data_IF_705327494635
#
_entry.id   IF_705327494635
#
_cell.length_a   1.000
_cell.length_b   1.000
_cell.length_c   1.000
_cell.angle_alpha   90.00
_cell.angle_beta   90.00
_cell.angle_gamma   90.00
#
_symmetry.space_group_name_H-M   'P 1'
#
loop_
_entity.id
_entity.type
_entity.pdbx_description
1 polymer ?
#
# COMPACT_ATOMS: atom_id res chain seq x y z
N UNK A 1 0.10 0.02 -11.25
CA UNK A 1 0.23 1.10 -9.89
C UNK A 1 1.67 2.33 -10.21
N UNK A 2 1.86 3.53 -10.10
CA UNK A 2 3.18 4.37 -10.31
C UNK A 2 4.38 4.10 -9.09
N UNK A 3 5.57 3.26 -9.69
CA UNK A 3 6.38 3.48 -9.00
C UNK A 3 7.01 4.72 -9.22
N UNK A 4 7.02 5.43 -8.04
CA UNK A 4 7.96 6.86 -8.28
C UNK A 4 9.42 6.93 -8.15
N UNK A 5 10.12 7.69 -8.41
CA UNK A 5 11.69 7.57 -8.54
C UNK A 5 11.98 7.34 -7.14
N UNK A 6 13.23 6.74 -6.87
CA UNK A 6 14.28 6.47 -5.53
C UNK A 6 14.71 8.05 -5.52
N UNK A 7 13.87 8.85 -5.52
CA UNK A 7 13.83 10.52 -4.78
C UNK A 7 14.88 10.24 -3.46
N UNK A 8 15.74 11.05 -3.26
CA UNK A 8 16.24 10.73 -1.43
C UNK A 8 16.00 10.41 -0.64
N UNK A 9 16.83 9.48 0.39
CA UNK A 9 16.35 8.90 1.65
C UNK A 9 15.23 9.64 2.39
N UNK A 10 14.00 9.62 2.68
CA UNK A 10 13.08 10.42 2.90
C UNK A 10 13.46 9.92 4.93
N UNK A 11 12.74 10.64 5.38
CA UNK A 11 13.12 10.18 6.85
C UNK A 11 12.48 8.87 7.53
N UNK A 12 11.75 8.33 6.79
CA UNK A 12 10.83 7.12 7.45
C UNK A 12 11.68 5.36 7.33
N UNK A 13 11.41 4.74 8.49
CA UNK A 13 12.19 3.31 8.48
C UNK A 13 11.39 2.16 7.30
N UNK A 14 10.69 3.12 7.06
CA UNK A 14 10.22 1.79 5.98
C UNK A 14 9.00 0.62 6.41
N UNK A 15 9.12 0.70 7.75
CA UNK A 15 8.07 -0.26 8.45
C UNK A 15 6.94 -0.75 7.80
N UNK A 16 5.73 0.83 7.85
CA UNK A 16 4.73 0.03 6.56
C UNK A 16 5.15 -0.23 5.41
N UNK A 17 5.87 0.25 4.19
CA UNK A 17 6.41 -0.65 3.22
C UNK A 17 6.87 -1.78 3.29
N UNK A 18 7.60 -2.33 4.54
CA UNK A 18 7.75 -3.83 4.43
C UNK A 18 6.93 -4.62 5.06
N UNK A 19 5.65 -4.30 5.81
CA UNK A 19 4.83 -4.81 6.42
C UNK A 19 3.52 -5.00 5.43
N UNK A 20 3.52 -3.90 4.29
CA UNK A 20 2.93 -3.88 3.01
C UNK A 20 3.31 -5.58 2.00
N UNK A 21 4.70 -5.86 1.73
CA UNK A 21 5.59 -6.40 0.99
C UNK A 21 5.57 -8.18 1.62
N UNK A 22 5.45 -8.00 2.92
CA UNK A 22 5.54 -8.84 3.36
C UNK A 22 3.97 -9.61 3.47
N UNK A 23 3.04 -9.07 3.82
CA UNK A 23 1.43 -9.38 3.91
C UNK A 23 1.70 -9.93 1.87
N UNK A 24 1.62 -8.66 0.99
CA UNK A 24 1.52 -9.14 -0.25
C UNK A 24 2.62 -10.76 -0.72
N UNK A 25 3.26 -10.91 -0.35
CA UNK A 25 4.42 -11.97 -0.28
C UNK A 25 3.40 -13.45 0.42
N UNK A 26 3.10 -13.02 1.74
CA UNK A 26 2.17 -13.84 2.33
C UNK A 26 0.90 -14.72 1.36
N UNK A 27 0.72 -13.35 0.59
CA UNK A 27 -0.72 -14.07 -0.31
C UNK A 27 -0.46 -14.20 -1.30
N UNK A 28 0.83 -14.75 -1.87
CA UNK A 28 1.38 -15.20 -3.01
C UNK A 28 1.69 -14.08 -4.39
N UNK A 29 1.36 -13.01 -3.99
CA UNK A 29 1.62 -11.38 -4.78
C UNK A 29 3.11 -11.53 -5.18
N UNK A 30 3.13 -10.72 -6.00
CA UNK A 30 4.31 -10.01 -6.87
C UNK A 30 5.44 -9.06 -6.04
N UNK A 31 6.31 -9.12 -6.37
CA UNK A 31 7.22 -8.24 -4.92
C UNK A 31 6.78 -6.52 -6.03
N UNK A 32 6.13 -5.60 -4.82
CA UNK A 32 6.08 -4.54 -5.23
C UNK A 32 7.47 -3.31 -4.48
N UNK A 33 8.04 -2.34 -4.99
CA UNK A 33 8.66 -1.35 -4.49
C UNK A 33 8.02 -0.14 -4.02
N UNK A 34 7.08 -0.22 -4.36
CA UNK A 34 6.07 0.96 -3.51
C UNK A 34 4.60 0.55 -3.80
N UNK A 35 4.11 -0.33 -2.85
CA UNK A 35 2.90 -1.24 -2.67
C UNK A 35 1.78 -0.06 -2.21
N UNK A 36 2.27 0.93 -1.48
CA UNK A 36 1.21 1.68 -1.04
C UNK A 36 1.36 3.11 -1.52
N UNK A 37 1.74 3.42 -3.10
CA UNK A 37 1.53 4.36 -3.20
C UNK A 37 0.19 4.69 -4.00
N UNK A 38 -0.09 5.39 -3.66
CA UNK A 38 -1.76 6.09 -3.73
C UNK A 38 -1.72 6.10 -5.27
N UNK A 39 -0.91 6.59 -6.13
CA UNK A 39 -0.93 6.76 -7.73
C UNK A 39 -1.35 5.42 -8.26
N UNK A 40 -2.91 5.15 -8.27
CA UNK A 40 -3.31 3.61 -9.09
C UNK A 40 -3.82 3.99 -10.14
N UNK A 41 -3.86 3.15 -11.23
CA UNK A 41 -4.97 2.89 -11.64
C UNK A 41 -5.76 1.56 -11.72
N UNK A 42 -7.26 1.18 -11.88
CA UNK A 42 -7.82 -0.35 -11.81
C UNK A 42 -8.45 -0.31 -12.14
N UNK A 43 -9.73 -1.47 -12.56
CA UNK A 43 -10.82 -1.86 -13.08
C UNK A 43 -11.45 -1.48 -12.58
N UNK A 44 -12.81 -0.68 -13.08
CA UNK A 44 -14.09 0.29 -12.37
C UNK A 44 -14.12 -1.26 -11.20
N UNK A 45 -14.52 -2.48 -12.10
CA UNK A 45 -15.13 -3.56 -11.57
C UNK A 45 -14.58 -4.34 -10.43
N UNK A 46 -13.24 -4.21 -10.60
CA UNK A 46 -12.20 -5.24 -9.18
C UNK A 46 -12.53 -3.60 -8.02
N UNK A 47 -12.75 -2.47 -8.00
CA UNK A 47 -13.28 -1.94 -7.18
C UNK A 47 -14.59 -1.76 -6.53
N UNK A 48 -15.48 -1.56 -7.42
CA UNK A 48 -16.88 -1.81 -7.29
C UNK A 48 -17.20 -3.32 -6.56
N UNK A 49 -16.49 -4.70 -6.70
CA UNK A 49 -16.45 -5.78 -5.93
C UNK A 49 -15.59 -6.23 -4.71
N UNK A 50 -14.61 -4.72 -3.72
CA UNK A 50 -13.88 -4.63 -3.20
C UNK A 50 -15.14 -4.76 -1.82
N UNK A 51 -14.80 -5.98 -1.08
CA UNK A 51 -15.22 -6.49 0.11
C UNK A 51 -15.44 -5.38 1.54
N UNK A 52 -14.28 -4.38 1.16
CA UNK A 52 -13.92 -3.60 2.35
C UNK A 52 -12.71 -2.80 1.88
N UNK A 53 -13.03 -1.59 1.79
CA UNK A 53 -12.23 -0.47 1.57
C UNK A 53 -10.71 -0.76 2.76
N UNK A 54 -10.81 -1.39 3.61
CA UNK A 54 -9.88 -0.86 4.62
C UNK A 54 -9.79 0.02 5.42
N UNK A 55 -8.99 0.90 6.42
CA UNK A 55 -9.32 1.00 7.34
C UNK A 55 -7.70 2.40 6.85
N UNK A 56 -8.43 3.84 6.57
CA UNK A 56 -7.00 4.79 6.42
C UNK A 56 -6.22 4.83 5.42
N UNK A 57 -5.10 4.53 6.02
CA UNK A 57 -4.26 4.46 4.72
C UNK A 57 -3.95 2.89 4.32
N UNK A 58 -4.67 2.49 4.83
CA UNK A 58 -5.14 0.83 4.52
C UNK A 58 -5.81 0.33 3.21
N UNK A 59 -6.37 1.90 2.54
CA UNK A 59 -6.90 1.47 1.19
C UNK A 59 -6.29 0.86 0.26
N UNK A 60 -4.84 1.57 -0.01
CA UNK A 60 -4.06 0.72 -0.78
C UNK A 60 -3.83 -0.72 -1.01
N UNK A 61 -3.87 -0.93 0.31
CA UNK A 61 -3.64 -2.41 0.90
C UNK A 61 -4.16 -3.26 0.79
N UNK A 62 -5.93 -2.99 0.83
CA UNK A 62 -7.15 -3.61 0.31
C UNK A 62 -7.21 -3.91 -0.80
N UNK A 63 -6.84 -2.80 -1.74
CA UNK A 63 -6.58 -3.22 -3.26
C UNK A 63 -6.22 -3.90 -3.78
N UNK A 64 -4.80 -3.92 -3.94
CA UNK A 64 -3.84 -4.84 -3.48
C UNK A 64 -3.97 -6.23 -3.41
N UNK A 65 -4.64 -6.73 -2.44
CA UNK A 65 -5.14 -8.31 -1.70
C UNK A 65 -6.37 -8.61 -2.31
N UNK A 66 -6.80 -7.69 -3.06
CA UNK A 66 -8.68 -8.13 -4.10
C UNK A 66 -7.98 -8.12 -5.09
N UNK A 67 -6.77 -7.35 -5.42
CA UNK A 67 -6.95 -7.44 -6.92
C UNK A 67 -5.88 -9.28 -7.18
N UNK A 68 -4.74 -9.60 -6.15
CA UNK A 68 -3.94 -10.79 -5.97
C UNK A 68 -5.75 -11.92 -5.64
N UNK A 69 -6.59 -11.37 -4.58
CA UNK A 69 -7.80 -12.40 -4.88
C UNK A 69 -8.63 -12.92 -6.36
N UNK A 70 -8.47 -11.55 -6.57
CA UNK A 70 -9.26 -11.79 -8.02
C UNK A 70 -8.72 -12.34 -9.36
N UNK A 71 -7.91 -12.76 -9.17
CA UNK A 71 -6.65 -12.85 -10.11
C UNK A 71 -6.16 -12.10 -10.91
N UNK A 72 -6.50 -10.94 -10.91
CA UNK A 72 -5.85 -9.71 -11.23
C UNK A 72 -4.84 -9.18 -11.46
N UNK A 73 -3.82 -8.74 -12.21
CA UNK A 73 -2.41 -8.47 -12.39
C UNK A 73 -1.83 -7.37 -12.33
N UNK A 74 -1.61 -7.30 -11.29
CA UNK A 74 -0.64 -6.18 -10.60
C UNK A 74 1.02 -5.49 -11.08
N UNK A 75 0.78 -4.93 -11.55
CA UNK A 75 1.86 -3.82 -12.54
C UNK A 75 2.39 -2.85 -11.92
N UNK A 76 3.61 -2.75 -11.78
CA UNK A 76 4.20 -0.86 -11.54
C UNK A 76 4.74 -0.57 -12.71
N UNK A 77 4.39 0.42 -12.93
CA UNK A 77 4.94 1.35 -14.25
C UNK A 77 5.85 3.05 -13.36
N UNK A 78 6.83 3.14 -13.98
CA UNK A 78 7.83 4.22 -13.55
C UNK A 78 6.62 5.14 -13.84
N UNK A 79 6.66 6.39 -12.65
CA UNK A 79 6.00 7.47 -13.34
C UNK A 79 7.15 8.80 -12.63
N UNK A 80 6.86 9.67 -13.15
CA UNK A 80 8.17 11.18 -12.61
C UNK A 80 6.89 11.87 -11.96
N UNK A 81 6.77 11.19 -10.61
CA UNK A 81 6.48 12.19 -9.82
C UNK A 81 7.11 12.60 -8.48
N UNK A 82 6.97 13.85 -7.80
CA UNK A 82 7.79 14.25 -7.05
C UNK A 82 6.47 13.28 -5.51
N UNK A 83 6.85 13.51 -4.28
CA UNK A 83 7.20 13.20 -3.09
C UNK A 83 7.45 14.36 -2.63
N UNK A 84 6.55 14.55 -1.75
CA UNK A 84 6.61 15.86 -0.13
C UNK A 84 7.45 15.13 0.82
N UNK A 85 8.74 14.72 0.55
CA UNK A 85 9.32 14.33 1.44
C UNK A 85 9.41 14.89 3.35
N UNK A 86 8.59 14.25 4.21
CA UNK A 86 8.48 14.72 5.44
C UNK A 86 9.81 14.14 6.45
N UNK A 87 10.26 15.13 6.81
CA UNK A 87 11.29 14.77 7.74
C UNK A 87 11.41 13.69 8.98
N UNK A 88 12.47 13.53 9.76
CA UNK A 88 12.30 12.90 11.31
C UNK A 88 11.78 13.55 12.43
N UNK A 89 10.89 15.03 12.03
CA UNK A 89 10.21 15.23 13.13
C UNK A 89 9.06 14.56 13.69
N UNK A 90 8.36 14.98 14.52
CA UNK A 90 7.51 14.21 15.58
C UNK A 90 6.52 13.65 14.70
N UNK A 91 5.84 14.79 14.41
CA UNK A 91 4.51 15.11 13.46
C UNK A 91 4.85 13.79 11.62
N UNK A 92 5.92 13.89 11.58
CA UNK A 92 6.04 12.57 10.41
C UNK A 92 6.47 11.18 11.36
N UNK A 93 7.07 10.91 12.35
CA UNK A 93 7.22 9.77 13.31
C UNK A 93 5.73 9.62 14.07
N UNK A 94 4.83 10.44 14.00
CA UNK A 94 3.20 9.62 14.60
C UNK A 94 2.45 9.68 13.67
N UNK A 95 2.83 10.27 11.88
CA UNK A 95 1.91 10.23 10.85
C UNK A 95 2.50 9.10 10.11
N UNK A 96 3.76 8.39 10.16
CA UNK A 96 4.14 6.78 9.72
C UNK A 96 3.50 5.97 11.02
N UNK A 97 3.91 5.92 12.09
CA UNK A 97 3.19 5.01 12.83
C UNK A 97 1.29 5.19 12.85
N UNK A 98 0.47 5.99 12.31
CA UNK A 98 -0.46 5.83 12.33
C UNK A 98 -0.86 5.03 10.82
N UNK A 99 0.07 5.25 9.73
CA UNK A 99 0.19 4.47 8.64
C UNK A 99 0.22 3.35 8.74
N UNK A 100 1.01 2.79 9.91
CA UNK A 100 1.52 1.28 10.14
C UNK A 100 0.32 0.76 10.55
N UNK A 101 -0.20 1.10 11.53
CA UNK A 101 -1.65 0.92 12.26
C UNK A 101 -2.56 0.91 11.72
N UNK A 102 -2.82 1.51 10.57
CA UNK A 102 -4.05 1.81 9.97
C UNK A 102 -3.71 0.06 8.73
N UNK A 103 -2.91 0.34 8.21
CA UNK A 103 -2.46 -1.16 7.14
C UNK A 103 -2.89 -2.27 8.08
N UNK A 104 -1.80 -2.05 9.30
CA UNK A 104 -2.35 -3.36 10.37
C UNK A 104 -3.39 -3.79 10.60
N UNK A 105 -4.11 -3.35 11.26
CA UNK A 105 -5.71 -3.00 10.99
C UNK A 105 -6.68 -3.43 9.61
N UNK A 106 -6.12 -3.14 8.43
CA UNK A 106 -6.88 -3.50 7.06
C UNK A 106 -6.42 -5.03 7.09
N UNK A 107 -4.76 -5.20 7.44
CA UNK A 107 -4.83 -7.12 7.22
C UNK A 107 -5.13 -7.70 8.05
N UNK A 108 -5.82 -7.40 9.48
CA UNK A 108 -6.57 -7.89 10.01
C UNK A 108 -8.18 -7.98 10.32
N UNK A 109 -8.86 -7.10 9.39
CA UNK A 109 -10.16 -7.52 8.60
C UNK A 109 -9.64 -8.08 7.84
N UNK A 110 -8.93 -7.89 6.65
CA UNK A 110 -9.07 -8.53 5.83
C UNK A 110 -9.20 -10.63 6.00
N UNK A 111 -8.30 -10.33 6.82
CA UNK A 111 -8.38 -11.96 7.23
C UNK A 111 -9.61 -12.43 7.83
N UNK A 112 -10.44 -11.67 7.83
CA UNK A 112 -12.23 -11.89 8.16
C UNK A 112 -13.08 -12.21 7.37
N UNK A 113 -12.41 -11.12 5.96
CA UNK A 113 -13.57 -10.90 4.76
C UNK A 113 -12.84 -12.25 3.60
N UNK A 114 -13.64 -12.96 3.69
CA UNK A 114 -13.07 -14.25 2.92
C UNK A 114 -14.10 -14.32 1.38
#
# INVERSE_FOLDING_TARGET
>A
MGRLPRRARGGGWGLAVRLAQGALRRAGGPLLETPLSGQRACRRELLLSLPTWGVGYGVEMAINLHALRSGARIREIDIDAGHRVTGRDLPGVLHRGRQFVDIALTLALWSLVR
#
